data_IF_035971560432
#
_entry.id   IF_035971560432
#
_cell.length_a   1.000
_cell.length_b   1.000
_cell.length_c   1.000
_cell.angle_alpha   90.00
_cell.angle_beta   90.00
_cell.angle_gamma   90.00
#
_symmetry.space_group_name_H-M   'P 1'
#
loop_
_entity.id
_entity.type
_entity.pdbx_description
1 polymer ?
#
# COMPACT_ATOMS: atom_id res chain seq x y z
N UNK A 1 -26.93 -3.03 3.76
CA UNK A 1 -25.76 -4.12 3.11
C UNK A 1 -24.76 -3.80 2.30
N UNK A 2 -24.98 -2.22 2.00
CA UNK A 2 -23.40 -1.33 1.09
C UNK A 2 -22.28 -1.14 2.38
N UNK A 3 -22.96 -1.26 3.59
CA UNK A 3 -21.61 -0.72 4.58
C UNK A 3 -20.79 -2.07 4.98
N UNK A 4 -21.81 -3.31 5.07
CA UNK A 4 -21.21 -4.38 5.40
C UNK A 4 -19.72 -5.24 4.32
N UNK A 5 -20.27 -4.35 3.08
CA UNK A 5 -18.81 -4.57 2.39
C UNK A 5 -17.90 -3.88 2.07
N UNK A 6 -18.10 -2.55 2.21
CA UNK A 6 -16.88 -1.56 2.49
C UNK A 6 -16.10 -2.05 4.05
N UNK A 7 -16.90 -2.56 5.12
CA UNK A 7 -16.11 -3.24 6.13
C UNK A 7 -15.43 -4.11 6.04
N UNK A 8 -15.31 -5.04 5.27
CA UNK A 8 -15.18 -6.34 4.63
C UNK A 8 -13.83 -6.00 3.87
N UNK A 9 -13.78 -5.07 2.66
CA UNK A 9 -12.87 -5.10 1.94
C UNK A 9 -11.93 -4.07 3.16
N UNK A 10 -12.05 -3.23 3.75
CA UNK A 10 -11.14 -2.05 4.49
C UNK A 10 -10.55 -3.34 5.22
N UNK A 11 -10.98 -3.80 6.05
CA UNK A 11 -10.48 -5.61 6.68
C UNK A 11 -9.51 -6.12 5.88
N UNK A 12 -9.63 -6.83 4.94
CA UNK A 12 -8.93 -7.43 3.31
C UNK A 12 -7.70 -6.36 3.35
N UNK A 13 -7.66 -5.21 2.88
CA UNK A 13 -7.02 -4.47 2.87
C UNK A 13 -5.66 -4.34 4.28
N UNK A 14 -6.37 -4.26 5.39
CA UNK A 14 -5.35 -4.14 6.75
C UNK A 14 -4.50 -5.21 6.84
N UNK A 15 -5.20 -6.73 6.42
CA UNK A 15 -4.73 -7.86 6.89
C UNK A 15 -3.89 -8.19 5.63
N UNK A 16 -3.78 -7.55 4.41
CA UNK A 16 -3.21 -7.88 3.03
C UNK A 16 -1.79 -6.90 3.45
N UNK A 17 -2.04 -5.83 4.29
CA UNK A 17 -0.97 -4.51 4.34
C UNK A 17 -0.10 -5.29 6.07
N UNK A 18 -0.80 -5.97 6.52
CA UNK A 18 0.02 -7.06 8.11
C UNK A 18 0.77 -7.92 7.41
N UNK A 19 0.24 -8.69 6.49
CA UNK A 19 0.75 -9.68 5.81
C UNK A 19 2.04 -9.01 5.36
N UNK A 20 1.96 -8.39 4.62
CA UNK A 20 3.29 -7.67 3.71
C UNK A 20 4.43 -7.05 4.41
N UNK A 21 3.65 -6.36 5.57
CA UNK A 21 4.62 -5.77 6.49
C UNK A 21 5.24 -7.09 7.51
N UNK A 22 4.90 -8.16 7.79
CA UNK A 22 5.11 -9.09 8.46
C UNK A 22 6.58 -9.37 7.78
N UNK A 23 6.33 -10.15 6.47
CA UNK A 23 7.77 -10.64 5.56
C UNK A 23 8.66 -9.42 5.37
N UNK A 24 8.06 -7.77 5.12
CA UNK A 24 8.62 -6.89 5.21
C UNK A 24 10.20 -6.61 6.28
N UNK A 25 9.42 -7.19 7.99
CA UNK A 25 9.86 -7.24 8.78
C UNK A 25 10.71 -8.71 9.24
N UNK A 26 10.50 -9.11 8.32
CA UNK A 26 11.74 -11.18 8.49
C UNK A 26 12.50 -10.50 7.49
N UNK A 27 12.45 -9.80 6.01
CA UNK A 27 13.24 -9.48 5.16
C UNK A 27 14.43 -8.41 5.49
N UNK A 28 14.17 -7.52 6.31
CA UNK A 28 14.56 -6.37 7.40
C UNK A 28 15.42 -6.69 7.78
N UNK A 29 14.98 -7.63 8.74
CA UNK A 29 15.89 -8.79 10.19
C UNK A 29 16.97 -8.93 9.80
N UNK A 30 16.96 -9.94 8.38
CA UNK A 30 17.96 -10.68 7.65
C UNK A 30 19.01 -9.48 7.26
N UNK A 31 18.48 -8.14 6.18
CA UNK A 31 19.44 -7.65 5.73
C UNK A 31 19.70 -6.52 6.33
N UNK A 32 19.29 -6.38 7.43
CA UNK A 32 19.28 -5.10 8.69
C UNK A 32 19.87 -3.91 8.00
N UNK A 33 18.53 -3.73 7.28
CA UNK A 33 18.29 -2.25 6.70
C UNK A 33 16.94 -1.78 7.04
N UNK A 34 17.19 -0.86 7.62
CA UNK A 34 16.03 0.01 7.95
C UNK A 34 14.96 0.48 6.65
N UNK A 35 16.00 0.88 5.79
CA UNK A 35 15.89 1.56 4.62
C UNK A 35 14.87 0.46 3.63
N UNK A 36 14.91 -0.66 3.70
CA UNK A 36 14.12 -1.66 3.34
C UNK A 36 12.65 -2.14 3.61
N UNK A 37 12.68 -1.92 4.99
CA UNK A 37 11.46 -1.17 5.62
C UNK A 37 10.57 -0.25 5.07
N UNK A 38 10.98 0.96 4.95
CA UNK A 38 10.91 1.88 4.86
C UNK A 38 10.02 1.99 3.74
N UNK A 39 11.14 1.31 2.14
CA UNK A 39 10.72 1.32 1.45
C UNK A 39 9.49 0.70 0.10
N UNK A 40 9.94 -0.55 1.14
CA UNK A 40 8.67 -1.34 0.89
C UNK A 40 7.90 -1.52 1.48
N UNK A 41 7.13 -0.99 2.88
CA UNK A 41 6.15 -0.38 3.03
C UNK A 41 5.75 0.62 1.85
N UNK A 42 6.09 1.51 1.20
CA UNK A 42 5.35 3.04 0.28
C UNK A 42 4.91 1.98 -0.85
N UNK A 43 6.48 0.94 -1.16
CA UNK A 43 5.72 0.26 -2.25
C UNK A 43 4.64 -0.87 -1.70
N UNK A 44 4.58 -1.59 -1.21
CA UNK A 44 3.19 -2.37 -0.81
C UNK A 44 1.92 -1.40 -0.98
N UNK A 45 1.89 -0.46 0.14
CA UNK A 45 0.89 0.45 -0.17
C UNK A 45 0.18 1.17 -1.44
N UNK A 46 1.02 1.70 -1.83
CA UNK A 46 1.31 1.78 -3.32
C UNK A 46 0.37 0.89 -4.53
N UNK A 47 0.72 -0.36 -4.17
CA UNK A 47 0.13 -1.61 -5.32
C UNK A 47 -1.16 -1.97 -4.73
N UNK A 48 -1.46 -1.87 -3.51
CA UNK A 48 -2.33 -2.64 -2.67
C UNK A 48 -3.56 -1.53 -2.79
N UNK A 49 -3.64 -0.29 -2.56
CA UNK A 49 -4.63 0.19 -2.33
C UNK A 49 -5.22 0.73 -3.61
N UNK A 50 -4.63 0.68 -4.88
CA UNK A 50 -5.54 1.15 -6.35
C UNK A 50 -6.17 -0.12 -6.18
N UNK A 51 -5.38 -1.48 -5.93
CA UNK A 51 -6.26 -2.68 -6.44
C UNK A 51 -7.74 -2.58 -5.92
N UNK A 52 -7.81 -2.21 -4.45
CA UNK A 52 -8.87 -3.03 -3.79
C UNK A 52 -9.94 -1.31 -4.11
N UNK A 53 -9.43 -0.49 -4.26
CA UNK A 53 -10.16 0.80 -4.81
C UNK A 53 -11.02 0.42 -5.57
N UNK A 54 -10.04 0.13 -7.08
CA UNK A 54 -10.14 -0.05 -8.44
C UNK A 54 -11.23 -1.43 -8.83
N UNK A 55 -10.68 -2.22 -7.76
CA UNK A 55 -11.13 -3.91 -8.50
C UNK A 55 -11.57 -4.10 -7.37
N UNK A 56 -12.19 -3.95 -5.84
CA UNK A 56 -13.12 -4.55 -4.81
C UNK A 56 -14.03 -3.69 -4.64
N UNK A 57 -13.82 -2.14 -4.69
CA UNK A 57 -14.59 -1.23 -4.52
C UNK A 57 -15.32 -0.55 -5.01
N UNK A 58 -15.10 -0.62 -6.50
CA UNK A 58 -15.47 0.22 -7.70
C UNK A 58 -15.93 -1.07 -8.64
N UNK A 59 -15.36 -2.57 -8.59
CA UNK A 59 -15.71 -3.49 -9.35
C UNK A 59 -15.22 -3.21 -11.04
N UNK A 60 -14.46 -2.39 -11.31
CA UNK A 60 -14.14 -1.89 -12.73
C UNK A 60 -13.43 -3.00 -13.17
N UNK A 61 -13.71 -3.40 -14.57
CA UNK A 61 -12.44 -4.47 -14.79
C UNK A 61 -11.38 -3.82 -14.85
N UNK A 62 -10.35 -4.96 -15.09
CA UNK A 62 -8.74 -4.94 -14.69
C UNK A 62 -8.13 -4.35 -15.74
N UNK A 63 -7.50 -3.02 -16.01
CA UNK A 63 -7.16 -2.18 -16.83
C UNK A 63 -5.61 -1.93 -16.89
N UNK A 64 -4.53 -2.74 -16.68
CA UNK A 64 -3.42 -2.21 -16.86
C UNK A 64 -2.79 -0.91 -16.63
N UNK A 65 -3.16 0.19 -17.83
CA UNK A 65 -2.87 1.43 -17.70
C UNK A 65 -3.09 2.12 -16.97
N UNK A 66 -4.55 1.88 -16.42
CA UNK A 66 -5.11 2.78 -15.46
C UNK A 66 -4.39 2.27 -14.14
N UNK A 67 -4.60 0.58 -13.54
CA UNK A 67 -3.88 0.81 -12.68
C UNK A 67 -2.09 1.12 -11.88
N UNK A 68 -1.28 1.25 -13.50
CA UNK A 68 -0.01 1.69 -12.92
C UNK A 68 -0.19 3.15 -12.98
N UNK A 69 -0.79 3.93 -13.57
CA UNK A 69 -1.06 5.03 -13.41
C UNK A 69 -1.74 5.22 -11.75
N UNK A 70 -2.72 4.64 -11.59
CA UNK A 70 -2.81 4.91 -9.93
C UNK A 70 -1.84 4.80 -9.08
N UNK A 71 -1.02 3.36 -8.84
CA UNK A 71 -0.03 3.03 -8.38
C UNK A 71 1.26 3.90 -8.15
N UNK A 72 1.54 4.57 -9.70
CA UNK A 72 2.16 5.86 -9.62
C UNK A 72 1.97 6.81 -8.93
N UNK A 73 1.06 7.76 -8.95
CA UNK A 73 0.26 8.73 -8.50
C UNK A 73 -0.28 7.93 -6.85
N UNK A 74 0.01 7.29 -6.60
CA UNK A 74 -0.42 6.31 -4.51
C UNK A 74 0.78 6.59 -4.67
N UNK A 75 2.30 6.48 -5.13
CA UNK A 75 3.40 5.91 -4.61
C UNK A 75 4.28 7.47 -4.72
N UNK A 76 4.11 8.05 -5.38
CA UNK A 76 4.28 9.59 -5.27
C UNK A 76 3.62 10.53 -4.21
N UNK A 77 2.39 10.70 -4.11
CA UNK A 77 1.72 11.19 -2.91
C UNK A 77 2.35 10.45 -1.61
N UNK A 78 2.23 8.99 -1.33
CA UNK A 78 2.99 8.25 -0.14
C UNK A 78 4.65 9.05 -0.20
N UNK A 79 5.15 8.83 -1.28
CA UNK A 79 6.66 9.45 -1.11
C UNK A 79 6.78 11.27 -0.56
N UNK A 80 6.13 12.10 -1.05
CA UNK A 80 5.54 13.59 -0.46
C UNK A 80 5.53 13.22 1.11
N UNK A 81 4.07 12.37 1.58
CA UNK A 81 4.16 12.19 2.46
C UNK A 81 5.26 11.73 3.72
N UNK A 82 5.76 10.44 3.65
CA UNK A 82 7.00 10.43 3.81
C UNK A 82 8.11 11.24 4.07
N UNK A 83 8.49 11.69 3.27
CA UNK A 83 9.18 12.60 2.90
C UNK A 83 9.24 14.02 3.95
N UNK A 84 7.60 14.59 3.70
CA UNK A 84 7.10 15.90 4.43
C UNK A 84 7.12 15.47 6.14
N UNK A 85 7.26 14.56 6.10
CA UNK A 85 6.58 13.61 7.77
C UNK A 85 8.43 13.27 8.54
N UNK A 86 8.90 12.59 7.40
CA UNK A 86 9.84 11.90 8.25
C UNK A 86 11.30 12.78 8.29
N UNK A 87 11.47 13.69 6.71
CA UNK A 87 12.99 14.49 6.83
C UNK A 87 12.49 15.64 7.81
N UNK A 88 11.01 16.24 8.74
CA UNK A 88 10.72 17.04 9.81
C UNK A 88 11.37 16.84 10.86
N UNK A 89 11.14 15.27 10.87
CA UNK A 89 11.69 14.79 12.47
C UNK A 89 12.62 14.30 12.79
N UNK A 90 13.61 14.34 11.70
CA UNK A 90 15.12 14.09 11.71
C UNK A 90 16.24 15.28 11.65
#
# INVERSE_FOLDING_TARGET
MRDKSRFLNAFVYVLCLLIINIILIYFSTIYNSKKLLFWGNILAISFVFPMIILYFEKKEPFKWKRYIYFTFLTFVVMFMICNLFIYRLY
#
